data_IF_949567340773
#
_entry.id   IF_949567340773
#
_cell.length_a   1.000
_cell.length_b   1.000
_cell.length_c   1.000
_cell.angle_alpha   90.00
_cell.angle_beta   90.00
_cell.angle_gamma   90.00
#
_symmetry.space_group_name_H-M   'P 1'
#
loop_
_entity.id
_entity.type
_entity.pdbx_description
1 polymer ?
#
# COMPACT_ATOMS: atom_id res chain seq x y z
N UNK A 1 7.04 12.24 -5.89
CA UNK A 1 6.49 10.98 -4.80
C UNK A 1 6.65 9.58 -4.93
N UNK A 2 6.68 9.02 -4.38
CA UNK A 2 6.85 7.54 -4.82
C UNK A 2 5.22 7.14 -4.80
N UNK A 3 5.29 5.89 -5.70
CA UNK A 3 3.92 4.86 -5.58
C UNK A 3 4.12 3.77 -5.18
N UNK A 4 2.85 3.63 -4.27
CA UNK A 4 2.46 2.34 -3.60
C UNK A 4 1.39 1.25 -3.87
N UNK A 5 1.72 0.29 -3.51
CA UNK A 5 0.34 -0.28 -4.19
C UNK A 5 0.43 -1.39 -2.78
N UNK A 6 -0.98 -1.80 -2.55
CA UNK A 6 -1.37 -2.70 -1.33
C UNK A 6 -2.79 -3.45 -1.72
N UNK A 7 -2.14 -4.49 -1.41
CA UNK A 7 -2.90 -5.89 -1.61
C UNK A 7 -3.15 -6.62 -0.20
N UNK A 8 -3.88 -7.24 -0.15
CA UNK A 8 -4.47 -8.39 1.25
C UNK A 8 -3.22 -9.34 0.80
N UNK A 9 -3.28 -9.24 2.35
CA UNK A 9 -2.13 -10.15 3.08
C UNK A 9 -2.38 -11.65 2.71
N UNK A 10 -4.14 -12.10 2.90
CA UNK A 10 -4.43 -13.31 2.65
C UNK A 10 -4.27 -13.97 0.90
N UNK A 11 -4.25 -12.78 0.07
CA UNK A 11 -4.32 -13.11 -1.18
C UNK A 11 -3.17 -13.74 -1.72
N UNK A 12 -3.30 -14.97 -2.38
CA UNK A 12 -1.76 -15.61 -2.35
C UNK A 12 -1.54 -15.14 -4.08
N UNK A 13 -2.46 -14.78 -4.71
CA UNK A 13 -2.16 -14.03 -6.14
C UNK A 13 -1.69 -12.66 -6.24
N UNK A 14 -1.85 -11.65 -4.93
CA UNK A 14 -1.12 -10.65 -4.54
C UNK A 14 -1.77 -9.70 -5.45
N UNK A 15 -3.19 -9.60 -5.65
CA UNK A 15 -3.62 -8.76 -6.75
C UNK A 15 -3.96 -7.51 -5.79
N UNK A 16 -3.16 -6.39 -6.49
CA UNK A 16 -3.65 -4.83 -5.64
C UNK A 16 -5.07 -4.24 -5.98
N UNK A 17 -5.10 -3.74 -4.58
CA UNK A 17 -6.57 -3.25 -4.08
C UNK A 17 -6.10 -1.95 -4.52
N UNK A 18 -5.28 -1.26 -4.16
CA UNK A 18 -4.95 0.43 -4.72
C UNK A 18 -3.86 0.45 -4.78
N UNK A 19 -3.65 1.88 -5.40
CA UNK A 19 -2.54 2.52 -5.26
C UNK A 19 -2.39 3.95 -4.85
N UNK A 20 -1.33 4.16 -3.62
CA UNK A 20 -1.30 5.41 -2.86
C UNK A 20 0.30 6.34 -3.70
N UNK A 21 0.08 7.42 -3.47
CA UNK A 21 1.27 8.42 -3.66
C UNK A 21 1.24 8.50 -2.48
N UNK A 22 2.99 8.60 -2.37
CA UNK A 22 3.16 8.93 -0.87
C UNK A 22 5.45 9.47 -0.55
N UNK A 23 5.39 10.24 -0.09
CA UNK A 23 7.00 10.63 0.28
C UNK A 23 7.14 9.08 1.17
N UNK A 24 6.69 8.10 1.73
CA UNK A 24 7.62 7.51 2.54
C UNK A 24 6.75 5.92 2.61
N UNK A 25 6.89 4.97 2.81
CA UNK A 25 6.03 4.00 2.82
C UNK A 25 5.53 4.00 4.11
N UNK A 26 5.57 4.76 5.35
CA UNK A 26 4.99 4.83 6.13
C UNK A 26 3.85 6.15 6.40
N UNK A 27 3.95 6.83 5.15
CA UNK A 27 2.83 7.72 4.59
C UNK A 27 2.13 7.09 4.22
N UNK A 28 2.12 6.24 3.10
CA UNK A 28 1.15 5.53 2.33
C UNK A 28 0.72 4.42 2.97
N UNK A 29 1.20 4.21 3.90
CA UNK A 29 0.33 3.01 4.98
C UNK A 29 -0.69 4.04 5.67
N UNK A 30 -0.41 5.22 6.06
CA UNK A 30 -1.53 6.27 6.23
C UNK A 30 -2.30 6.15 6.07
N UNK A 31 -2.39 6.79 4.53
CA UNK A 31 -3.59 6.94 3.39
C UNK A 31 -3.89 6.08 3.36
N UNK A 32 -3.55 4.79 2.96
CA UNK A 32 -4.25 3.74 2.87
C UNK A 32 -5.68 3.37 3.54
N UNK A 33 -4.76 3.22 5.25
CA UNK A 33 -6.18 2.78 6.48
C UNK A 33 -6.70 3.91 6.40
N UNK A 34 -6.65 5.13 6.14
CA UNK A 34 -7.55 6.08 6.26
C UNK A 34 -9.05 5.23 5.16
N UNK A 35 -8.34 5.39 4.01
CA UNK A 35 -9.21 5.22 2.71
C UNK A 35 -10.09 3.95 3.16
N UNK A 36 -9.31 3.36 3.79
CA UNK A 36 -10.11 1.63 4.34
C UNK A 36 -10.78 2.06 5.28
N UNK A 37 -10.78 3.14 6.35
CA UNK A 37 -11.28 3.34 7.28
C UNK A 37 -10.84 2.70 8.55
N UNK A 38 -9.77 2.46 8.54
CA UNK A 38 -9.04 1.34 9.34
C UNK A 38 -7.79 1.97 10.30
N UNK A 39 -7.79 1.87 11.73
CA UNK A 39 -6.59 2.29 12.13
C UNK A 39 -5.32 1.27 11.20
N UNK A 40 -4.29 1.87 11.60
CA UNK A 40 -2.70 1.83 11.21
C UNK A 40 -2.70 0.20 11.14
N UNK A 41 -2.60 0.22 12.71
CA UNK A 41 -2.33 -1.53 12.84
C UNK A 41 -3.75 -2.19 12.61
N UNK A 42 -4.30 -1.70 12.59
CA UNK A 42 -5.54 -2.93 11.92
C UNK A 42 -5.40 -3.13 10.12
N UNK A 43 -5.02 -2.04 9.68
CA UNK A 43 -4.50 -1.94 8.37
C UNK A 43 -3.47 -2.82 8.06
N UNK A 44 -2.28 -2.68 8.65
CA UNK A 44 -1.46 -3.77 8.82
C UNK A 44 -1.32 -5.00 8.88
N UNK A 45 -2.49 -5.31 9.78
CA UNK A 45 -2.47 -6.44 10.32
C UNK A 45 -3.54 -7.52 8.88
N UNK A 46 -3.91 -6.83 8.31
CA UNK A 46 -5.48 -7.03 6.55
C UNK A 46 -4.63 -6.98 5.32
N UNK A 47 -3.29 -5.72 5.47
CA UNK A 47 -3.02 -5.54 4.05
C UNK A 47 -1.82 -5.16 4.02
N UNK A 48 -0.77 -6.51 3.12
CA UNK A 48 0.41 -5.52 3.08
C UNK A 48 0.74 -4.48 2.21
N UNK A 49 1.76 -3.77 1.67
CA UNK A 49 1.71 -2.34 0.98
C UNK A 49 3.36 -2.67 0.57
N UNK A 50 3.23 -2.09 -1.00
CA UNK A 50 4.95 -2.09 -1.30
C UNK A 50 5.32 -1.10 -2.38
N UNK A 51 6.38 -0.61 -2.58
CA UNK A 51 6.76 0.16 -3.22
C UNK A 51 6.99 -0.37 -4.64
N UNK A 52 6.18 0.86 -5.75
CA UNK A 52 6.21 0.29 -6.75
C UNK A 52 7.14 1.04 -7.74
N UNK A 53 8.43 0.35 -7.83
CA UNK A 53 9.69 1.02 -8.29
C UNK A 53 9.78 0.90 -9.93
N UNK A 54 9.63 2.20 -10.14
CA UNK A 54 9.21 2.39 -11.80
C UNK A 54 10.89 2.23 -12.52
N UNK A 55 10.25 1.64 -13.14
CA UNK A 55 11.49 1.29 -13.80
C UNK A 55 11.42 2.09 -14.86
N UNK A 56 11.07 3.53 -14.73
CA UNK A 56 11.36 3.54 -15.63
C UNK A 56 11.98 3.68 -16.08
N UNK A 57 12.02 3.46 -16.76
CA UNK A 57 13.09 3.54 -17.49
C UNK A 57 13.40 3.19 -17.62
N UNK A 58 13.37 2.88 -16.84
CA UNK A 58 14.23 2.54 -17.26
C UNK A 58 14.75 2.40 -17.58
#
# INVERSE_FOLDING_TARGET
MKKFKYFSRGDSKKEQVGIIKAKSIYIASIKAAEKKKLSLTQFNNLFEIEEIKGKEGV
#
